data_IF_064888931459
#
_entry.id   IF_064888931459
#
_cell.length_a   1.000
_cell.length_b   1.000
_cell.length_c   1.000
_cell.angle_alpha   90.00
_cell.angle_beta   90.00
_cell.angle_gamma   90.00
#
_symmetry.space_group_name_H-M   'P 1'
#
loop_
_entity.id
_entity.type
_entity.pdbx_description
1 polymer ?
#
# COMPACT_ATOMS: atom_id res chain seq x y z
N UNK A 1 -4.38 -20.43 -7.30
CA UNK A 1 -4.73 -21.58 -6.13
C UNK A 1 -5.33 -20.86 -4.88
N UNK A 2 -5.86 -21.42 -4.08
CA UNK A 2 -5.87 -21.96 -2.83
C UNK A 2 -4.61 -22.14 -1.70
N UNK A 3 -4.69 -20.79 -1.02
CA UNK A 3 -3.32 -21.69 0.22
C UNK A 3 -3.56 -22.88 1.07
N UNK A 4 -2.58 -23.81 1.41
CA UNK A 4 -2.85 -24.89 2.25
C UNK A 4 -3.72 -24.28 3.17
N UNK A 5 -3.22 -23.61 4.07
CA UNK A 5 -3.52 -23.16 5.22
C UNK A 5 -5.44 -22.74 5.27
N UNK A 6 -5.85 -22.34 4.20
CA UNK A 6 -7.21 -21.98 3.73
C UNK A 6 -7.94 -23.59 3.44
N UNK A 7 -7.42 -24.69 2.77
CA UNK A 7 -7.77 -25.65 2.51
C UNK A 7 -8.00 -26.42 3.95
N UNK A 8 -7.09 -26.32 4.84
CA UNK A 8 -6.71 -26.85 6.14
C UNK A 8 -7.96 -26.62 7.32
N UNK A 9 -7.92 -25.15 7.43
CA UNK A 9 -9.06 -24.81 8.29
C UNK A 9 -10.09 -25.05 7.58
N UNK A 10 -10.48 -24.91 6.36
CA UNK A 10 -11.90 -25.50 5.83
C UNK A 10 -12.67 -26.61 6.35
N UNK A 11 -11.78 -28.30 5.92
CA UNK A 11 -11.46 -29.44 6.24
C UNK A 11 -11.72 -29.79 7.60
N UNK A 12 -11.01 -28.64 8.60
CA UNK A 12 -11.18 -29.24 10.08
C UNK A 12 -12.34 -28.49 10.63
N UNK A 13 -13.02 -27.46 10.07
CA UNK A 13 -14.20 -27.09 10.68
C UNK A 13 -15.31 -27.86 9.70
N UNK A 14 -14.85 -28.58 8.67
CA UNK A 14 -16.27 -29.52 8.33
C UNK A 14 -16.08 -30.92 9.06
N UNK A 15 -14.29 -31.17 9.75
CA UNK A 15 -14.73 -32.01 10.63
C UNK A 15 -15.48 -31.87 12.18
N UNK A 16 -15.32 -30.89 12.08
CA UNK A 16 -15.89 -30.59 13.47
C UNK A 16 -17.25 -30.60 13.50
N UNK A 17 -17.78 -30.41 12.69
CA UNK A 17 -19.40 -30.34 12.41
C UNK A 17 -20.09 -31.75 12.10
N UNK A 18 -19.31 -32.22 11.04
CA UNK A 18 -20.22 -33.50 10.90
C UNK A 18 -18.97 -34.39 10.88
N UNK A 19 -17.68 -34.75 11.62
CA UNK A 19 -17.27 -36.24 11.91
C UNK A 19 -16.59 -37.04 10.69
N UNK A 20 -16.93 -36.12 9.94
CA UNK A 20 -15.87 -36.94 8.77
C UNK A 20 -14.85 -36.64 8.45
N UNK A 21 -13.87 -37.34 8.21
CA UNK A 21 -11.97 -37.00 7.85
C UNK A 21 -12.11 -36.68 6.47
N UNK A 22 -11.31 -35.58 5.81
CA UNK A 22 -11.39 -35.02 4.72
C UNK A 22 -9.60 -35.37 4.48
N UNK A 23 -9.39 -35.04 3.29
CA UNK A 23 -8.12 -35.18 2.38
C UNK A 23 -8.22 -34.60 1.51
N UNK A 24 -7.72 -32.79 0.78
CA UNK A 24 -7.64 -32.42 -0.26
C UNK A 24 -6.42 -32.78 -0.92
N UNK A 25 -6.45 -33.09 -2.00
CA UNK A 25 -5.07 -33.83 -3.20
C UNK A 25 -5.15 -32.86 -4.26
N UNK A 26 -3.86 -32.44 -5.05
CA UNK A 26 -3.79 -32.21 -5.89
C UNK A 26 -4.22 -33.36 -7.33
N UNK A 27 -4.19 -32.74 -8.59
CA UNK A 27 -4.19 -33.82 -9.64
C UNK A 27 -3.31 -34.72 -10.08
N UNK A 28 -1.78 -34.28 -9.15
CA UNK A 28 -0.68 -35.11 -8.86
C UNK A 28 -0.33 -36.02 -8.45
N UNK A 29 -1.63 -35.89 -7.22
CA UNK A 29 -1.76 -36.81 -5.91
C UNK A 29 -0.86 -36.65 -4.53
N UNK A 30 -0.56 -34.92 -4.62
CA UNK A 30 -0.09 -34.66 -3.95
C UNK A 30 -1.48 -34.12 -2.73
N UNK A 31 -0.61 -34.55 -1.44
CA UNK A 31 -1.64 -34.03 -0.31
C UNK A 31 -1.35 -32.35 0.00
N UNK A 32 -2.41 -31.52 -0.14
CA UNK A 32 -2.54 -30.10 0.15
C UNK A 32 -3.13 -30.02 1.42
N UNK A 33 -4.08 -30.62 1.91
CA UNK A 33 -4.71 -30.46 3.45
C UNK A 33 -5.32 -31.95 3.65
N UNK A 34 -5.11 -32.57 5.28
CA UNK A 34 -5.57 -33.65 5.55
C UNK A 34 -6.14 -33.76 6.78
N UNK A 35 -7.54 -34.00 7.46
CA UNK A 35 -7.98 -34.35 8.46
C UNK A 35 -7.72 -35.98 9.12
N UNK A 36 -7.30 -36.83 8.26
CA UNK A 36 -6.64 -38.61 8.39
C UNK A 36 -5.61 -38.21 9.38
N UNK A 37 -5.67 -39.29 10.37
CA UNK A 37 -5.01 -39.22 11.25
C UNK A 37 -3.43 -40.24 11.00
N UNK A 38 -3.59 -40.81 9.96
CA UNK A 38 -2.73 -42.05 9.26
C UNK A 38 -2.45 -41.08 7.65
N UNK A 39 -1.50 -40.98 7.36
CA UNK A 39 -1.01 -40.77 6.44
C UNK A 39 -0.32 -42.39 5.33
N UNK A 40 -1.42 -42.40 4.77
CA UNK A 40 -1.83 -43.28 3.78
C UNK A 40 -1.68 -42.93 2.33
N UNK A 41 -0.94 -43.05 1.68
CA UNK A 41 -0.65 -43.10 0.21
C UNK A 41 -1.13 -43.33 -1.18
N UNK A 42 -2.11 -42.52 -1.10
CA UNK A 42 -3.52 -42.63 -2.09
C UNK A 42 -3.01 -42.03 -3.71
N UNK A 43 -1.84 -41.97 -3.98
CA UNK A 43 -1.20 -41.17 -5.31
C UNK A 43 -1.55 -42.12 -6.81
N UNK A 44 -1.76 -43.69 -6.18
CA UNK A 44 -2.25 -44.21 -7.36
C UNK A 44 -3.18 -44.39 -7.62
N UNK A 45 -4.36 -44.25 -6.86
CA UNK A 45 -6.00 -44.42 -6.74
C UNK A 45 -6.13 -42.70 -7.02
N UNK A 46 -6.06 -41.66 -6.69
CA UNK A 46 -6.17 -40.19 -7.39
C UNK A 46 -5.75 -40.18 -8.69
N UNK A 47 -4.63 -40.71 -9.14
CA UNK A 47 -4.37 -40.78 -10.66
C UNK A 47 -5.19 -41.08 -11.84
N UNK A 48 -5.45 -42.49 -11.01
CA UNK A 48 -6.50 -43.31 -11.98
C UNK A 48 -7.98 -42.73 -11.46
N UNK A 49 -8.62 -42.30 -10.69
CA UNK A 49 -9.51 -41.74 -10.47
C UNK A 49 -9.56 -40.26 -11.41
N UNK A 50 -8.54 -39.57 -11.47
CA UNK A 50 -8.34 -38.27 -12.37
C UNK A 50 -8.85 -38.61 -13.63
N UNK A 51 -8.24 -39.79 -14.52
CA UNK A 51 -8.36 -40.55 -15.59
C UNK A 51 -9.87 -40.13 -15.94
N UNK A 52 -10.48 -41.25 -15.11
CA UNK A 52 -11.89 -41.88 -14.81
C UNK A 52 -13.11 -40.41 -15.06
N UNK A 53 -13.78 -41.15 -16.27
CA UNK A 53 -15.00 -39.95 -16.60
C UNK A 53 -15.94 -39.79 -15.23
N UNK A 54 -15.44 -40.41 -13.97
CA UNK A 54 -16.77 -40.17 -13.17
C UNK A 54 -16.28 -39.22 -12.51
N UNK A 55 -17.43 -38.04 -11.88
CA UNK A 55 -17.24 -36.84 -10.58
C UNK A 55 -17.03 -37.32 -9.57
N UNK A 56 -17.38 -38.85 -9.13
CA UNK A 56 -17.48 -39.05 -7.67
C UNK A 56 -17.10 -40.96 -7.77
N UNK A 57 -16.22 -41.21 -7.05
CA UNK A 57 -16.57 -42.34 -6.90
C UNK A 57 -15.77 -43.01 -5.60
N UNK A 58 -16.25 -44.40 -5.39
CA UNK A 58 -15.78 -45.21 -3.80
C UNK A 58 -14.24 -46.43 -4.45
N UNK A 59 -13.60 -45.38 -3.62
CA UNK A 59 -12.07 -46.63 -3.88
C UNK A 59 -11.84 -46.79 -2.13
N UNK A 60 -11.35 -48.36 -2.05
CA UNK A 60 -10.54 -48.59 -1.45
C UNK A 60 -11.58 -48.11 0.21
N UNK A 61 -12.94 -47.55 0.46
CA UNK A 61 -13.77 -47.29 1.43
C UNK A 61 -13.99 -45.84 1.17
N UNK A 62 -13.24 -45.41 0.85
CA UNK A 62 -13.10 -43.70 0.82
C UNK A 62 -13.98 -42.86 -0.56
N UNK A 63 -14.95 -42.40 -0.42
CA UNK A 63 -15.56 -41.29 -1.33
C UNK A 63 -14.45 -40.40 -2.06
N UNK A 64 -14.08 -40.08 -3.15
CA UNK A 64 -13.30 -39.54 -3.83
C UNK A 64 -14.62 -38.40 -4.76
N UNK A 65 -14.26 -37.31 -4.61
CA UNK A 65 -14.47 -36.21 -5.61
C UNK A 65 -13.85 -35.28 -5.98
N UNK A 66 -14.46 -35.32 -7.58
CA UNK A 66 -13.55 -34.24 -8.57
C UNK A 66 -13.98 -32.83 -7.96
N UNK A 67 -12.80 -31.77 -8.00
CA UNK A 67 -13.42 -30.58 -7.89
C UNK A 67 -12.62 -29.11 -9.06
N UNK A 68 -13.77 -29.07 -9.47
CA UNK A 68 -13.24 -28.07 -10.99
C UNK A 68 -13.45 -27.18 -10.83
N UNK A 69 -12.39 -25.94 -11.28
CA UNK A 69 -12.46 -24.89 -11.91
C UNK A 69 -12.74 -24.40 -13.14
N UNK A 70 -14.03 -24.05 -13.59
CA UNK A 70 -14.89 -24.16 -14.85
C UNK A 70 -14.70 -25.39 -15.32
N UNK A 71 -14.06 -25.65 -16.01
CA UNK A 71 -14.01 -27.33 -16.94
C UNK A 71 -12.38 -27.57 -16.27
N UNK A 72 -11.66 -27.22 -16.15
CA UNK A 72 -10.44 -27.43 -15.36
C UNK A 72 -10.60 -28.64 -14.03
N UNK A 73 -10.03 -29.73 -13.86
CA UNK A 73 -9.85 -30.31 -13.00
C UNK A 73 -8.82 -29.84 -12.11
N UNK A 74 -8.96 -28.96 -10.58
CA UNK A 74 -7.95 -28.65 -9.57
C UNK A 74 -7.71 -29.40 -8.93
N UNK A 75 -8.31 -30.31 -8.08
CA UNK A 75 -8.25 -30.87 -6.76
C UNK A 75 -9.73 -31.99 -7.34
N UNK A 76 -8.97 -33.04 -5.88
CA UNK A 76 -9.83 -34.47 -5.72
C UNK A 76 -9.85 -34.41 -4.05
N UNK A 77 -11.04 -34.41 -3.68
CA UNK A 77 -11.31 -34.66 -2.22
C UNK A 77 -11.62 -35.69 -1.86
N UNK A 78 -10.93 -36.60 -0.62
CA UNK A 78 -11.67 -37.88 0.07
C UNK A 78 -11.95 -37.61 0.78
N UNK A 79 -12.94 -38.32 1.52
CA UNK A 79 -13.93 -38.43 2.48
C UNK A 79 -14.03 -39.59 3.09
N UNK A 80 -13.99 -39.37 4.45
CA UNK A 80 -14.04 -41.25 5.11
C UNK A 80 -14.39 -40.78 6.54
N UNK A 81 -15.10 -42.10 6.85
CA UNK A 81 -16.44 -42.00 8.00
C UNK A 81 -17.31 -42.91 8.30
N UNK A 82 -17.73 -43.46 9.32
CA UNK A 82 -18.23 -44.60 9.68
C UNK A 82 -20.08 -44.50 9.33
N UNK A 83 -20.45 -43.28 8.96
CA UNK A 83 -21.75 -43.05 8.89
C UNK A 83 -22.27 -43.29 7.18
N UNK A 84 -23.80 -43.78 6.75
CA UNK A 84 -23.78 -43.99 5.58
C UNK A 84 -24.12 -42.27 5.08
N UNK A 85 -23.62 -41.30 4.91
CA UNK A 85 -24.00 -40.02 4.92
C UNK A 85 -22.60 -39.68 4.69
N UNK A 86 -21.43 -40.60 4.54
CA UNK A 86 -20.24 -39.92 3.87
C UNK A 86 -20.32 -39.65 2.77
N UNK A 87 -20.90 -39.93 1.48
CA UNK A 87 -21.22 -39.65 0.78
C UNK A 87 -21.96 -38.17 0.23
N UNK A 88 -23.16 -38.22 0.95
CA UNK A 88 -23.81 -36.68 0.80
C UNK A 88 -22.83 -35.56 1.42
N UNK A 89 -22.19 -36.07 2.38
CA UNK A 89 -21.48 -34.84 3.38
C UNK A 89 -20.14 -34.45 2.49
N UNK A 90 -19.09 -35.57 1.74
CA UNK A 90 -18.46 -35.39 0.86
C UNK A 90 -18.64 -34.49 -0.67
N UNK A 91 -19.89 -34.82 -0.77
CA UNK A 91 -20.55 -34.23 -1.89
C UNK A 91 -20.97 -32.44 -1.47
N UNK A 92 -21.76 -32.30 -0.67
CA UNK A 92 -21.69 -30.83 0.23
C UNK A 92 -20.00 -30.12 0.70
N UNK A 93 -19.12 -30.91 0.93
CA UNK A 93 -17.72 -30.44 1.45
C UNK A 93 -17.33 -30.21 -0.07
N UNK A 94 -17.00 -31.16 -1.14
CA UNK A 94 -16.78 -30.50 -2.57
C UNK A 94 -17.23 -29.42 -3.40
N UNK A 95 -18.77 -29.29 -3.26
CA UNK A 95 -18.96 -27.83 -3.44
C UNK A 95 -18.57 -26.86 -2.64
N UNK A 96 -18.38 -26.86 -1.44
CA UNK A 96 -17.66 -25.65 -0.60
C UNK A 96 -16.91 -25.36 -0.50
N UNK A 97 -15.81 -26.28 -0.91
CA UNK A 97 -14.40 -26.29 -1.43
C UNK A 97 -14.38 -25.71 -3.34
N UNK A 98 -15.09 -26.08 -3.76
CA UNK A 98 -15.46 -25.49 -5.29
C UNK A 98 -15.89 -23.74 -5.07
N UNK A 99 -16.48 -23.52 -4.42
CA UNK A 99 -17.58 -22.38 -3.95
C UNK A 99 -16.45 -21.59 -3.38
N UNK A 100 -15.21 -22.02 -2.86
CA UNK A 100 -14.09 -21.30 -2.02
C UNK A 100 -13.09 -20.78 -3.03
N UNK A 101 -12.84 -21.62 -4.34
CA UNK A 101 -12.10 -22.06 -5.11
C UNK A 101 -12.26 -20.59 -6.34
N UNK A 102 -13.83 -20.57 -6.72
CA UNK A 102 -14.25 -19.70 -7.47
C UNK A 102 -14.52 -17.88 -6.98
N UNK A 103 -14.49 -18.16 -5.36
CA UNK A 103 -14.46 -17.03 -4.96
C UNK A 103 -13.09 -16.49 -4.70
N UNK A 104 -11.85 -17.02 -4.19
CA UNK A 104 -10.05 -16.80 -4.50
C UNK A 104 -10.00 -16.38 -5.51
N UNK A 105 -10.67 -17.15 -7.01
CA UNK A 105 -10.01 -16.32 -8.11
C UNK A 105 -10.73 -15.28 -8.80
N UNK A 106 -11.30 -14.89 -8.28
CA UNK A 106 -12.64 -13.53 -8.12
C UNK A 106 -11.82 -12.46 -7.67
N UNK A 107 -11.10 -13.26 -6.49
CA UNK A 107 -10.47 -12.09 -5.71
C UNK A 107 -9.08 -12.06 -5.80
N UNK A 108 -8.77 -12.86 -6.88
CA UNK A 108 -7.40 -12.65 -7.62
C UNK A 108 -7.19 -11.45 -8.98
N UNK A 109 -8.53 -12.00 -9.61
CA UNK A 109 -8.53 -11.42 -10.96
C UNK A 109 -8.65 -9.79 -10.61
N UNK A 110 -9.59 -9.66 -9.54
CA UNK A 110 -9.90 -7.90 -9.07
C UNK A 110 -8.16 -7.73 -8.67
N UNK A 111 -7.52 -8.06 -7.82
CA UNK A 111 -6.67 -7.79 -6.85
C UNK A 111 -5.41 -7.25 -8.25
N UNK A 112 -4.79 -7.99 -9.30
CA UNK A 112 -4.42 -7.99 -10.39
C UNK A 112 -5.04 -7.40 -11.06
N UNK A 113 -6.06 -7.06 -11.26
CA UNK A 113 -6.65 -5.98 -12.06
C UNK A 113 -6.39 -4.73 -11.35
N UNK A 114 -6.32 -4.39 -10.46
CA UNK A 114 -6.65 -3.43 -9.75
C UNK A 114 -4.69 -2.94 -9.69
N UNK A 115 -3.81 -3.61 -9.29
CA UNK A 115 -2.50 -3.30 -9.53
C UNK A 115 -1.94 -3.43 -10.78
N UNK A 116 -2.41 -3.87 -11.62
CA UNK A 116 -2.09 -3.38 -13.36
C UNK A 116 -2.83 -2.12 -13.89
N UNK A 117 -3.83 -1.54 -13.22
CA UNK A 117 -4.70 -0.17 -13.02
C UNK A 117 -3.74 0.63 -12.61
N UNK A 118 -2.84 0.70 -11.37
CA UNK A 118 -2.19 1.45 -10.47
C UNK A 118 -0.87 1.35 -11.54
N UNK A 119 -0.31 0.69 -11.49
CA UNK A 119 0.80 0.73 -12.71
C UNK A 119 0.90 0.68 -14.46
N UNK A 120 -0.44 1.14 -14.58
CA UNK A 120 -0.44 1.98 -15.84
C UNK A 120 -0.03 1.04 -17.12
N UNK A 121 -0.76 -0.25 -16.96
CA UNK A 121 -0.23 -1.48 -17.51
C UNK A 121 -1.45 -1.81 -18.21
N UNK A 122 -2.66 -1.03 -18.30
CA UNK A 122 -3.64 -1.47 -19.36
C UNK A 122 -4.19 -0.42 -19.89
N UNK A 123 -4.97 -1.12 -21.42
CA UNK A 123 -5.10 -0.13 -22.72
C UNK A 123 -6.46 0.18 -21.67
N UNK A 124 -6.76 1.69 -22.49
CA UNK A 124 -8.52 2.27 -21.92
C UNK A 124 -9.81 1.09 -22.40
N UNK A 125 -9.57 0.52 -23.21
CA UNK A 125 -10.57 -0.24 -22.98
C UNK A 125 -10.42 -1.68 -22.57
N UNK A 126 -9.42 -2.17 -22.17
CA UNK A 126 -9.28 -3.37 -21.25
C UNK A 126 -10.05 -2.71 -20.08
N UNK A 127 -9.29 -1.39 -19.32
CA UNK A 127 -9.99 -1.07 -18.24
C UNK A 127 -11.41 -1.21 -18.18
N UNK A 128 -11.86 -0.67 -19.32
CA UNK A 128 -13.80 -1.14 -18.81
C UNK A 128 -14.37 -2.42 -19.11
N UNK A 129 -13.43 -3.06 -19.70
CA UNK A 129 -14.24 -4.19 -20.15
C UNK A 129 -13.83 -5.15 -19.25
N UNK A 130 -13.09 -5.11 -18.35
CA UNK A 130 -12.31 -5.93 -17.13
C UNK A 130 -13.08 -5.14 -15.90
N UNK A 131 -13.23 -4.29 -15.73
CA UNK A 131 -14.04 -3.66 -14.61
C UNK A 131 -15.70 -4.44 -14.64
N UNK A 132 -15.98 -4.15 -15.48
CA UNK A 132 -17.56 -4.66 -16.29
C UNK A 132 -17.71 -5.98 -16.08
N UNK A 133 -16.53 -6.87 -16.22
CA UNK A 133 -16.49 -7.91 -15.97
C UNK A 133 -16.28 -8.78 -14.15
N UNK A 134 -15.40 -8.29 -13.70
CA UNK A 134 -15.40 -7.91 -12.25
C UNK A 134 -16.24 -7.13 -11.44
N UNK A 135 -17.63 -6.38 -12.02
CA UNK A 135 -18.61 -6.32 -10.98
C UNK A 135 -18.00 -4.96 -10.47
N UNK A 136 -16.62 -3.76 -10.96
CA UNK A 136 -16.05 -3.00 -10.64
C UNK A 136 -17.18 -1.76 -11.06
N UNK A 137 -17.37 -0.46 -10.26
CA UNK A 137 -17.96 0.70 -10.48
C UNK A 137 -16.88 1.30 -11.22
N UNK A 138 -17.34 2.05 -12.24
CA UNK A 138 -15.87 3.06 -13.62
C UNK A 138 -16.68 4.58 -13.04
N UNK A 139 -18.05 5.08 -13.11
CA UNK A 139 -17.79 6.04 -12.68
C UNK A 139 -17.91 6.63 -10.99
N UNK A 140 -17.11 6.50 -10.68
CA UNK A 140 -17.39 6.72 -8.74
C UNK A 140 -16.10 7.40 -8.31
N UNK A 141 -16.24 8.20 -7.25
CA UNK A 141 -15.35 9.00 -6.72
C UNK A 141 -13.78 8.17 -6.01
N UNK A 142 -12.79 8.26 -5.64
CA UNK A 142 -12.07 7.14 -5.21
C UNK A 142 -10.56 8.38 -5.26
N UNK A 143 -9.71 7.80 -4.16
CA UNK A 143 -8.61 8.43 -3.89
C UNK A 143 -7.52 7.06 -3.71
N UNK A 144 -6.63 7.19 -3.70
CA UNK A 144 -5.47 5.99 -3.30
C UNK A 144 -4.55 6.88 -2.31
N UNK A 145 -4.34 6.02 -1.06
CA UNK A 145 -3.75 5.96 -0.07
C UNK A 145 -2.51 5.05 0.11
N UNK A 146 -1.33 5.84 0.21
CA UNK A 146 -0.36 4.91 0.23
C UNK A 146 0.51 4.80 1.72
N UNK A 147 0.47 3.67 2.09
CA UNK A 147 1.14 3.44 3.62
C UNK A 147 2.04 2.91 3.44
N UNK A 148 2.90 3.77 3.74
CA UNK A 148 4.79 2.96 4.26
C UNK A 148 4.89 2.49 5.77
N UNK A 149 5.29 1.15 5.56
CA UNK A 149 5.95 0.66 6.90
C UNK A 149 7.13 -0.30 7.54
N UNK A 150 8.10 0.12 8.13
CA UNK A 150 9.01 -0.10 8.36
C UNK A 150 9.38 -1.84 7.65
N UNK A 151 8.40 -2.61 8.24
CA UNK A 151 8.65 -3.83 8.68
C UNK A 151 8.53 -4.48 7.06
N UNK A 152 9.42 -4.91 6.25
CA UNK A 152 9.35 -5.68 4.66
C UNK A 152 8.33 -6.83 4.95
N UNK A 153 7.89 -7.63 5.60
CA UNK A 153 7.28 -8.96 6.03
C UNK A 153 6.03 -8.76 6.37
N UNK A 154 5.32 -7.62 6.93
CA UNK A 154 4.34 -7.66 8.25
C UNK A 154 2.59 -8.12 7.40
N UNK A 155 2.29 -9.74 7.30
CA UNK A 155 1.01 -9.82 6.47
C UNK A 155 -0.17 -9.51 7.60
N UNK A 156 0.37 -9.04 8.57
CA UNK A 156 -0.52 -8.04 9.85
C UNK A 156 -0.78 -7.04 9.73
N UNK A 157 0.01 -5.91 9.47
CA UNK A 157 -0.58 -4.52 8.98
C UNK A 157 -1.42 -4.05 7.21
N UNK A 158 -1.55 -5.54 6.59
CA UNK A 158 -2.21 -5.15 5.39
C UNK A 158 -3.67 -5.96 5.62
N UNK A 159 -3.80 -6.91 6.49
CA UNK A 159 -4.99 -7.27 6.86
C UNK A 159 -5.72 -6.24 7.45
N UNK A 160 -4.90 -6.22 9.03
CA UNK A 160 -5.16 -4.57 9.87
C UNK A 160 -5.91 -3.90 9.02
N UNK A 161 -5.00 -2.51 7.81
CA UNK A 161 -5.92 -2.23 7.40
C UNK A 161 -7.06 -2.78 6.29
N UNK A 162 -7.15 -3.33 5.87
CA UNK A 162 -8.47 -4.67 5.40
C UNK A 162 -9.62 -4.53 6.15
N UNK A 163 -9.24 -5.23 7.26
CA UNK A 163 -10.07 -5.04 8.88
C UNK A 163 -10.93 -3.44 8.82
N UNK A 164 -9.64 -2.49 9.01
CA UNK A 164 -10.12 -1.40 9.41
C UNK A 164 -11.42 -0.64 8.33
N UNK A 165 -11.25 -1.13 7.04
CA UNK A 165 -11.57 -0.32 5.78
C UNK A 165 -13.27 -0.91 5.79
N UNK A 166 -13.19 -2.02 6.85
CA UNK A 166 -14.19 -3.34 6.69
C UNK A 166 -14.44 -3.80 5.36
N UNK A 167 -15.52 -5.11 5.40
CA UNK A 167 -15.64 -6.09 4.24
C UNK A 167 -16.75 -5.48 3.47
N UNK A 168 -16.68 -3.95 2.75
CA UNK A 168 -16.96 -2.84 2.41
C UNK A 168 -16.31 -3.72 0.64
N UNK A 169 -16.87 -4.15 -0.02
CA UNK A 169 -16.74 -4.88 -1.06
C UNK A 169 -16.29 -3.58 -2.84
N UNK A 170 -16.54 -2.57 -1.82
CA UNK A 170 -15.82 -1.14 -2.94
C UNK A 170 -14.45 -0.85 -2.53
N UNK A 171 -14.09 -0.82 -1.49
CA UNK A 171 -12.64 -0.66 -1.21
C UNK A 171 -11.66 -1.80 -1.35
N UNK A 172 -10.22 -1.04 -2.03
CA UNK A 172 -9.38 -2.36 -2.85
C UNK A 172 -8.16 -2.33 -2.02
N UNK A 173 -7.47 -3.21 -1.34
CA UNK A 173 -6.62 -2.99 -0.44
C UNK A 173 -5.50 -4.16 -1.00
N UNK A 174 -4.42 -3.59 -1.57
CA UNK A 174 -3.62 -4.48 -1.91
C UNK A 174 -1.91 -3.96 -1.79
N UNK A 175 -0.95 -4.37 -2.21
CA UNK A 175 0.35 -4.10 -2.14
C UNK A 175 1.34 -4.55 -3.49
N UNK A 176 1.90 -3.55 -4.16
CA UNK A 176 2.49 -3.12 -5.53
C UNK A 176 3.69 -3.65 -5.29
N UNK A 177 4.48 -3.42 -3.79
CA UNK A 177 5.88 -4.18 -3.77
C UNK A 177 6.20 -3.90 -1.99
N UNK A 178 7.21 -4.72 -1.32
CA UNK A 178 6.86 -5.38 -0.02
C UNK A 178 7.09 -4.05 0.91
N UNK A 179 6.63 -2.88 0.74
CA UNK A 179 7.03 -1.71 1.38
C UNK A 179 5.76 -0.83 1.75
N UNK A 180 4.92 -1.09 0.96
CA UNK A 180 3.43 -0.09 0.62
C UNK A 180 2.48 -1.05 0.09
N UNK A 181 1.10 -0.79 1.61
CA UNK A 181 0.10 -0.92 1.50
C UNK A 181 -0.52 -0.12 0.52
N UNK A 182 -1.40 -0.71 -0.49
CA UNK A 182 -2.12 0.52 -1.19
C UNK A 182 -3.52 0.83 -0.74
N UNK A 183 -4.28 1.46 -0.62
CA UNK A 183 -5.84 1.83 -0.46
C UNK A 183 -5.99 2.23 -1.84
N UNK A 184 -7.04 1.52 -2.37
CA UNK A 184 -7.90 2.67 -3.38
C UNK A 184 -9.27 2.38 -2.52
N UNK A 185 -9.63 3.73 -2.27
CA UNK A 185 -11.20 4.23 -1.64
C UNK A 185 -12.17 4.54 -2.01
N UNK A 186 -13.06 4.13 -2.23
CA UNK A 186 -14.36 4.85 -2.70
C UNK A 186 -14.82 6.08 -1.67
N UNK A 187 -15.23 6.72 -2.32
CA UNK A 187 -15.94 8.33 -1.71
C UNK A 187 -17.14 8.31 -1.81
N UNK A 188 -17.71 8.69 -0.93
CA UNK A 188 -19.44 9.09 -0.94
C UNK A 188 -19.48 10.51 -1.78
N UNK A 189 -20.09 11.04 -2.43
CA UNK A 189 -21.13 12.15 -2.73
C UNK A 189 -20.11 13.43 -2.28
N UNK A 190 -20.26 13.58 -0.77
CA UNK A 190 -20.20 14.46 0.23
C UNK A 190 -18.62 14.75 0.94
N UNK A 191 -18.06 13.31 0.53
CA UNK A 191 -16.57 13.33 0.90
C UNK A 191 -15.76 14.99 0.80
N UNK A 192 -14.88 15.54 1.05
CA UNK A 192 -14.37 16.40 0.97
C UNK A 192 -12.82 16.31 1.76
N UNK A 193 -12.53 17.14 1.71
CA UNK A 193 -10.41 16.96 2.34
C UNK A 193 -10.75 16.57 3.40
N UNK A 194 -11.24 16.90 4.89
CA UNK A 194 -11.40 16.95 6.23
C UNK A 194 -11.74 15.36 6.13
N UNK A 195 -12.53 14.55 5.20
CA UNK A 195 -12.59 13.17 5.48
C UNK A 195 -11.69 12.49 5.00
N UNK A 196 -10.80 12.56 3.99
CA UNK A 196 -9.66 12.29 3.54
C UNK A 196 -8.44 12.20 4.45
N UNK A 197 -8.59 13.59 5.33
CA UNK A 197 -7.37 13.39 6.43
C UNK A 197 -7.78 12.38 7.36
N UNK A 198 -9.03 12.58 7.94
CA UNK A 198 -10.18 11.70 9.08
C UNK A 198 -9.17 10.36 8.62
N UNK A 199 -9.11 9.86 7.34
CA UNK A 199 -9.85 8.29 7.18
C UNK A 199 -8.16 7.87 7.08
N UNK A 200 -6.99 9.16 6.67
CA UNK A 200 -6.01 8.56 7.10
C UNK A 200 -5.14 8.61 8.44
N UNK A 201 -5.44 9.53 9.11
CA UNK A 201 -5.41 9.80 10.60
C UNK A 201 -6.23 8.25 11.65
N UNK A 202 -7.03 7.83 11.23
CA UNK A 202 -7.68 6.21 11.37
C UNK A 202 -6.81 5.02 11.10
N UNK A 203 -6.48 5.15 9.90
CA UNK A 203 -5.46 4.39 9.64
C UNK A 203 -4.04 4.16 10.14
N UNK A 204 -3.68 5.70 10.87
CA UNK A 204 -2.19 5.91 11.67
C UNK A 204 -2.45 5.35 12.88
N UNK A 205 -3.45 5.63 13.42
CA UNK A 205 -3.98 5.33 14.68
C UNK A 205 -3.66 3.58 14.91
N UNK A 206 -4.42 3.20 14.02
CA UNK A 206 -4.65 2.18 14.21
C UNK A 206 -3.59 0.79 14.12
N UNK A 207 -2.64 1.62 12.71
CA UNK A 207 -1.07 1.01 12.66
C UNK A 207 -0.12 1.32 13.78
N UNK A 208 -0.17 2.10 14.08
CA UNK A 208 0.33 2.74 15.79
C UNK A 208 -0.28 1.58 16.86
N UNK A 209 -1.55 1.27 17.31
CA UNK A 209 -2.05 0.73 18.09
C UNK A 209 -1.40 -0.30 18.54
N UNK A 210 -1.49 -1.20 16.71
CA UNK A 210 -1.21 -2.81 16.48
C UNK A 210 0.83 -3.15 16.89
N UNK A 211 1.54 -1.81 17.20
CA UNK A 211 3.29 -1.92 17.14
C UNK A 211 3.95 -1.78 16.31
N UNK A 212 3.17 -0.97 15.17
CA UNK A 212 4.31 -0.42 13.89
C UNK A 212 4.39 0.69 13.96
N UNK A 213 5.87 0.95 13.47
CA UNK A 213 7.23 1.92 13.66
C UNK A 213 7.29 2.90 12.44
N UNK A 214 7.33 3.98 12.39
CA UNK A 214 7.46 4.67 11.18
C UNK A 214 6.76 4.96 10.19
N UNK A 215 5.74 5.04 10.38
CA UNK A 215 4.29 5.12 9.82
C UNK A 215 4.37 6.21 8.89
N UNK A 216 4.28 5.92 7.50
CA UNK A 216 3.91 7.27 6.37
C UNK A 216 2.85 7.19 5.65
N UNK A 217 1.75 8.09 6.03
CA UNK A 217 0.57 7.45 4.68
C UNK A 217 0.56 9.04 3.92
N UNK A 218 0.66 8.69 2.82
CA UNK A 218 0.51 9.80 1.92
C UNK A 218 -0.79 9.75 0.53
N UNK A 219 -1.77 10.69 0.33
CA UNK A 219 -2.47 10.40 -0.28
C UNK A 219 -2.35 11.60 -1.68
N UNK A 220 -3.25 10.96 -2.57
CA UNK A 220 -3.26 11.89 -4.51
C UNK A 220 -4.60 12.49 -4.52
N UNK A 221 -5.22 13.19 -5.34
CA UNK A 221 -6.31 13.60 -5.39
C UNK A 221 -7.65 12.84 -5.83
N UNK A 222 -8.19 13.07 -5.29
CA UNK A 222 -9.72 12.45 -5.94
C UNK A 222 -10.13 12.25 -7.09
N UNK A 223 -9.97 11.27 -7.49
CA UNK A 223 -10.36 11.06 -9.07
C UNK A 223 -11.93 10.46 -9.30
N UNK A 224 -12.54 10.57 -10.53
CA UNK A 224 -13.84 10.38 -10.78
C UNK A 224 -14.53 9.21 -11.63
N UNK A 225 -13.28 8.81 -12.15
CA UNK A 225 -13.38 7.71 -13.45
C UNK A 225 -12.29 6.78 -12.76
N UNK A 226 -12.80 5.21 -12.92
CA UNK A 226 -11.58 4.33 -12.63
C UNK A 226 -10.31 4.72 -13.45
N UNK A 227 -10.05 4.94 -14.83
CA UNK A 227 -8.93 5.26 -15.69
C UNK A 227 -7.64 6.12 -15.36
N UNK A 228 -8.17 7.16 -13.85
CA UNK A 228 -7.74 8.15 -13.42
C UNK A 228 -7.09 7.51 -12.36
N UNK A 229 -7.31 6.25 -11.73
CA UNK A 229 -6.33 5.59 -10.61
C UNK A 229 -5.30 5.56 -10.58
N UNK A 230 -4.97 5.21 -11.65
CA UNK A 230 -3.24 5.76 -11.71
C UNK A 230 -2.64 6.76 -11.26
N UNK A 231 -3.37 7.99 -12.10
CA UNK A 231 -3.13 9.53 -11.19
C UNK A 231 -2.92 9.51 -10.47
N UNK A 232 -4.22 9.46 -9.65
CA UNK A 232 -4.34 9.54 -7.94
C UNK A 232 -2.86 8.77 -7.07
N UNK A 233 -2.66 7.46 -7.93
CA UNK A 233 -1.29 6.52 -7.16
C UNK A 233 -0.13 7.47 -7.48
N UNK A 234 -0.32 7.67 -9.05
CA UNK A 234 1.56 8.35 -8.93
C UNK A 234 1.38 9.60 -7.69
N UNK A 235 0.64 10.83 -7.79
CA UNK A 235 0.41 11.50 -7.03
C UNK A 235 0.39 11.15 -5.27
N UNK A 236 -0.02 10.12 -5.31
CA UNK A 236 0.62 9.82 -3.65
C UNK A 236 1.58 9.38 -3.83
N UNK A 237 2.46 8.01 -4.51
CA UNK A 237 3.71 8.15 -4.65
C UNK A 237 4.43 9.25 -4.13
N UNK A 238 4.48 10.34 -5.19
CA UNK A 238 5.13 11.85 -5.11
C UNK A 238 4.69 12.34 -4.11
N UNK A 239 3.74 12.34 -3.35
CA UNK A 239 3.89 12.80 -1.65
C UNK A 239 4.00 11.93 -0.57
N UNK A 240 4.39 10.98 -0.66
CA UNK A 240 5.36 9.95 -0.19
C UNK A 240 6.48 10.33 -0.15
N UNK A 241 7.22 10.37 -1.49
CA UNK A 241 8.49 10.58 -1.57
C UNK A 241 9.40 12.50 -0.89
N UNK A 242 8.17 12.89 -1.16
CA UNK A 242 8.34 14.59 -1.19
C UNK A 242 7.82 14.91 0.08
N UNK A 243 7.50 14.09 0.82
CA UNK A 243 7.02 13.95 2.50
C UNK A 243 8.28 13.50 3.31
N UNK A 244 9.07 12.77 2.37
CA UNK A 244 10.30 11.84 3.04
C UNK A 244 11.42 13.36 3.31
N UNK A 245 11.41 14.27 2.54
CA UNK A 245 12.55 15.48 2.23
C UNK A 245 11.65 16.66 2.91
N UNK A 246 10.73 16.92 2.77
CA UNK A 246 9.86 18.49 3.42
C UNK A 246 9.31 18.30 4.73
N UNK A 247 8.68 17.22 4.76
CA UNK A 247 7.78 17.11 5.85
C UNK A 247 7.82 15.77 6.66
N UNK A 248 9.61 15.88 7.17
CA UNK A 248 9.79 14.59 7.71
C UNK A 248 8.81 14.67 9.14
N UNK A 249 8.42 15.88 10.03
CA UNK A 249 7.45 15.74 11.13
C UNK A 249 6.21 15.35 11.11
N UNK A 250 5.50 15.18 9.98
CA UNK A 250 4.36 14.56 9.31
C UNK A 250 3.72 13.57 9.15
N UNK A 251 3.45 12.91 9.65
CA UNK A 251 3.01 11.08 9.23
C UNK A 251 1.83 10.79 7.96
N UNK A 252 1.14 12.09 8.07
CA UNK A 252 0.13 12.20 7.21
C UNK A 252 0.45 13.06 6.20
N UNK A 253 0.65 13.21 4.57
CA UNK A 253 0.75 14.00 3.70
C UNK A 253 -0.12 14.01 2.63
N UNK A 254 -0.61 15.20 2.19
CA UNK A 254 -1.73 15.52 1.16
C UNK A 254 -1.01 15.36 -0.45
N UNK A 255 -0.78 15.13 -1.29
CA UNK A 255 -0.54 15.56 -2.38
C UNK A 255 -0.81 16.99 -2.87
N UNK A 256 -1.91 17.69 -2.65
CA UNK A 256 -2.45 19.27 -2.76
C UNK A 256 -1.34 20.22 -1.48
N UNK A 257 -1.18 19.37 -0.39
CA UNK A 257 -0.05 20.05 0.14
C UNK A 257 1.18 20.31 0.22
N UNK A 258 1.44 19.76 -0.81
CA UNK A 258 3.03 19.71 -1.29
C UNK A 258 3.96 20.91 -1.68
N UNK A 259 3.03 21.52 -1.91
CA UNK A 259 3.64 23.51 -2.44
C UNK A 259 4.59 22.79 -3.30
N UNK A 260 5.68 23.92 -3.34
CA UNK A 260 6.73 23.98 -4.33
C UNK A 260 7.43 22.74 -4.34
N UNK A 261 7.23 22.05 -3.08
CA UNK A 261 8.52 20.58 -3.19
C UNK A 261 8.28 19.78 -3.93
N UNK A 262 7.15 19.89 -4.83
CA UNK A 262 6.70 18.81 -5.52
C UNK A 262 7.37 19.00 -7.20
N UNK A 263 7.89 20.55 -7.27
CA UNK A 263 9.02 21.31 -8.33
C UNK A 263 9.87 21.03 -8.09
N UNK A 264 10.70 21.06 -7.11
CA UNK A 264 11.62 20.87 -6.45
C UNK A 264 12.44 19.37 -6.78
N UNK A 265 11.48 18.49 -6.08
CA UNK A 265 11.85 17.16 -6.60
C UNK A 265 11.90 16.40 -8.10
N UNK A 266 10.91 17.61 -9.17
CA UNK A 266 11.40 17.12 -10.45
C UNK A 266 12.78 17.81 -10.98
N UNK A 267 13.43 18.79 -10.01
CA UNK A 267 14.31 19.00 -10.92
C UNK A 267 15.63 18.25 -11.04
N UNK A 268 16.33 17.91 -12.17
CA UNK A 268 17.56 17.41 -12.45
C UNK A 268 18.62 17.71 -11.61
N UNK A 269 19.48 16.65 -11.37
CA UNK A 269 20.31 16.79 -10.03
C UNK A 269 21.20 18.24 -10.71
N UNK A 270 21.74 18.04 -11.73
CA UNK A 270 22.67 18.89 -12.74
C UNK A 270 22.34 19.92 -12.41
N UNK A 271 20.68 20.69 -12.56
CA UNK A 271 20.42 22.03 -12.90
C UNK A 271 20.23 22.51 -10.85
N UNK A 272 20.15 21.57 -10.24
CA UNK A 272 20.34 21.50 -8.37
C UNK A 272 21.94 22.61 -8.43
N UNK A 273 22.58 21.39 -8.69
CA UNK A 273 24.25 21.76 -8.40
C UNK A 273 24.72 22.92 -9.20
N UNK A 274 24.19 23.50 -10.19
CA UNK A 274 24.31 24.41 -10.69
C UNK A 274 23.79 26.05 -10.02
N UNK A 275 22.37 25.84 -9.59
CA UNK A 275 22.01 26.61 -8.82
C UNK A 275 22.47 27.11 -7.96
N UNK A 276 22.77 25.91 -6.56
CA UNK A 276 23.12 26.37 -5.55
C UNK A 276 24.68 27.00 -5.52
N UNK A 277 25.71 26.43 -6.96
CA UNK A 277 27.04 26.96 -6.44
C UNK A 277 26.56 28.79 -7.64
N UNK A 278 25.67 28.95 -8.28
CA UNK A 278 25.36 30.31 -8.68
C UNK A 278 24.97 31.17 -7.01
N UNK A 279 24.33 30.43 -5.79
CA UNK A 279 23.59 31.70 -5.00
C UNK A 279 24.74 31.55 -4.18
N UNK A 280 25.70 30.48 -3.82
CA UNK A 280 26.36 30.43 -2.63
C UNK A 280 27.69 30.88 -2.76
N UNK A 281 28.23 31.28 -4.55
CA UNK A 281 29.34 30.98 -4.79
C UNK A 281 30.30 30.36 -4.54
N UNK A 282 29.71 28.89 -4.65
CA UNK A 282 30.88 27.72 -4.57
C UNK A 282 31.01 27.46 -2.50
N UNK A 283 30.69 28.31 -1.87
CA UNK A 283 30.04 27.82 -0.11
C UNK A 283 28.80 26.60 -0.92
N UNK A 284 29.07 26.02 0.65
CA UNK A 284 27.86 25.34 0.64
C UNK A 284 26.81 25.71 2.01
N UNK A 285 25.37 25.39 1.98
CA UNK A 285 24.46 26.02 3.19
C UNK A 285 24.80 25.02 4.29
N UNK A 286 25.59 23.85 3.94
CA UNK A 286 26.33 23.03 4.98
C UNK A 286 27.29 23.37 6.04
N UNK A 287 27.93 24.66 5.53
CA UNK A 287 29.38 25.30 6.15
C UNK A 287 28.00 26.43 7.15
N UNK A 288 26.58 26.05 6.99
CA UNK A 288 26.29 27.28 8.21
C UNK A 288 26.26 26.24 9.98
N UNK A 289 26.93 27.13 10.62
CA UNK A 289 26.05 26.50 12.29
C UNK A 289 25.12 26.07 12.16
N UNK A 290 24.75 25.15 13.30
CA UNK A 290 23.24 25.03 13.43
C UNK A 290 22.34 25.90 14.12
N UNK A 291 23.02 26.98 14.84
CA UNK A 291 22.55 28.09 15.07
C UNK A 291 21.86 29.26 13.91
N UNK A 292 22.81 29.17 12.92
CA UNK A 292 22.41 30.21 11.82
C UNK A 292 21.23 29.30 11.32
N UNK A 293 21.15 27.92 11.21
CA UNK A 293 19.99 27.29 10.07
C UNK A 293 18.92 27.36 11.24
N UNK A 294 18.57 27.23 12.64
CA UNK A 294 17.73 27.22 13.36
C UNK A 294 17.07 28.72 13.84
N UNK A 295 18.55 30.03 13.25
CA UNK A 295 17.44 31.42 13.30
C UNK A 295 17.38 31.71 11.56
N UNK A 296 17.37 30.75 10.50
CA UNK A 296 16.73 30.72 9.27
C UNK A 296 15.15 30.41 9.44
N UNK A 297 15.57 29.33 9.74
CA UNK A 297 13.90 28.27 9.70
C UNK A 297 13.09 29.20 10.93
N UNK A 298 13.28 29.47 12.03
CA UNK A 298 12.47 30.62 12.84
C UNK A 298 12.17 31.90 12.25
N UNK A 299 12.96 32.47 11.37
CA UNK A 299 12.14 33.42 10.10
C UNK A 299 11.94 33.44 9.36
N UNK A 300 11.69 32.23 8.81
CA UNK A 300 10.96 31.75 7.88
C UNK A 300 9.41 31.54 8.64
N UNK A 301 9.51 30.67 9.19
CA UNK A 301 8.39 30.26 10.22
C UNK A 301 7.43 31.38 10.97
N UNK A 302 8.22 32.52 11.02
CA UNK A 302 7.37 33.42 11.79
C UNK A 302 7.43 34.93 10.80
N UNK A 303 7.15 34.17 9.17
CA UNK A 303 7.12 35.02 8.00
C UNK A 303 8.13 36.40 8.07
N UNK A 304 9.31 36.23 8.21
CA UNK A 304 10.03 37.54 8.41
C UNK A 304 9.76 38.26 9.17
N UNK A 305 9.38 37.67 9.92
CA UNK A 305 8.88 39.11 10.81
C UNK A 305 10.22 39.18 12.23
N UNK A 306 11.02 40.02 12.27
CA UNK A 306 12.56 40.21 13.02
C UNK A 306 12.14 40.07 14.96
N UNK A 307 10.72 40.80 15.08
CA UNK A 307 10.23 41.07 16.38
C UNK A 307 10.08 39.65 17.33
N UNK A 308 9.14 39.01 16.55
CA UNK A 308 8.41 37.55 16.99
C UNK A 308 9.44 36.53 16.63
N UNK A 309 10.49 36.72 16.00
CA UNK A 309 11.38 35.66 15.43
C UNK A 309 12.68 35.97 16.40
N UNK A 310 12.92 37.02 17.32
CA UNK A 310 13.91 37.55 18.09
C UNK A 310 13.07 36.75 19.65
N UNK A 311 11.62 36.75 19.96
CA UNK A 311 11.08 36.52 21.20
C UNK A 311 10.57 35.02 21.16
N UNK A 312 10.97 34.45 19.67
CA UNK A 312 10.60 32.72 19.97
C UNK A 312 12.15 32.42 20.28
N UNK A 313 13.27 32.58 19.45
CA UNK A 313 14.78 32.86 19.60
C UNK A 313 15.46 32.89 21.67
N UNK A 314 13.98 33.32 22.18
CA UNK A 314 15.04 33.70 23.32
C UNK A 314 16.10 34.67 22.96
N UNK A 315 16.44 35.66 22.40
CA UNK A 315 17.29 36.74 21.83
C UNK A 315 16.89 38.07 21.79
N UNK A 316 17.90 39.07 21.69
CA UNK A 316 17.71 40.15 21.81
C UNK A 316 17.58 40.72 20.31
N UNK A 317 16.57 41.43 19.62
CA UNK A 317 16.36 42.05 18.20
C UNK A 317 17.52 41.94 17.58
N UNK A 318 18.61 43.13 18.24
CA UNK A 318 19.70 43.31 17.70
C UNK A 318 20.78 41.93 17.67
N UNK A 319 20.92 41.01 17.89
CA UNK A 319 21.27 40.32 17.99
C UNK A 319 21.04 39.24 16.51
N UNK A 320 19.52 39.19 16.92
CA UNK A 320 18.80 39.07 15.31
C UNK A 320 19.44 39.73 13.99
N UNK A 321 19.17 40.49 14.48
CA UNK A 321 20.22 41.46 12.98
C UNK A 321 20.70 41.45 12.79
N UNK A 322 22.03 41.28 13.63
CA UNK A 322 23.42 40.90 13.38
C UNK A 322 23.48 39.81 12.80
N UNK A 323 22.88 38.86 12.81
CA UNK A 323 23.04 37.45 12.10
C UNK A 323 22.26 37.02 10.75
N UNK A 324 21.20 38.14 10.66
CA UNK A 324 21.20 38.14 8.98
C UNK A 324 21.73 39.01 8.27
N UNK A 325 22.56 39.94 9.19
CA UNK A 325 23.60 41.03 8.48
C UNK A 325 24.92 40.22 8.27
N UNK A 326 25.40 39.10 8.95
CA UNK A 326 26.26 37.99 8.60
C UNK A 326 26.05 37.42 7.50
N UNK A 327 24.80 36.49 8.14
CA UNK A 327 24.12 35.66 6.61
C UNK A 327 24.13 36.81 5.33
N UNK A 328 23.70 37.91 5.08
CA UNK A 328 23.41 38.46 3.88
C UNK A 328 24.76 38.85 3.30
N UNK A 329 26.25 39.22 4.14
CA UNK A 329 27.27 39.54 3.72
C UNK A 329 28.28 38.35 3.57
N UNK A 330 27.92 37.00 4.21
CA UNK A 330 28.24 35.42 3.47
C UNK A 330 27.76 34.98 1.95
N UNK A 331 26.41 35.39 2.04
CA UNK A 331 25.56 34.94 0.92
C UNK A 331 25.54 35.45 -0.03
N UNK A 332 25.24 37.17 0.01
CA UNK A 332 25.02 38.05 -0.97
C UNK A 332 22.84 38.25 -0.90
N UNK A 333 22.57 37.58 -0.36
CA UNK A 333 21.14 37.76 -0.19
C UNK A 333 20.97 38.09 1.43
N UNK A 334 20.15 39.28 1.20
CA UNK A 334 19.10 39.44 2.30
C UNK A 334 17.85 39.17 2.84
N UNK A 335 17.90 38.11 4.03
CA UNK A 335 16.24 37.76 4.25
C UNK A 335 15.54 38.29 4.28
N UNK A 336 15.52 39.58 4.91
CA UNK A 336 14.03 40.98 4.57
C UNK A 336 13.80 41.60 3.91
N UNK A 337 14.76 41.18 2.59
CA UNK A 337 14.12 41.15 1.00
C UNK A 337 13.49 40.13 0.71
N UNK A 338 12.38 40.46 0.64
CA UNK A 338 11.54 39.32 -0.18
C UNK A 338 11.89 38.54 -1.13
N UNK A 339 12.35 38.87 -2.50
CA UNK A 339 12.58 38.22 -3.26
C UNK A 339 13.79 37.04 -3.30
N UNK A 340 15.20 38.05 -2.16
CA UNK A 340 16.63 37.35 -1.53
C UNK A 340 15.62 36.22 -0.86
N UNK A 341 14.92 36.23 -0.09
CA UNK A 341 14.00 35.52 1.32
C UNK A 341 13.37 34.02 -0.09
N UNK A 342 13.00 34.21 -0.63
CA UNK A 342 12.19 33.15 -1.49
C UNK A 342 13.23 32.78 -2.20
N UNK A 343 14.46 33.01 -2.70
CA UNK A 343 15.83 32.65 -3.51
C UNK A 343 16.27 31.22 -2.38
N UNK A 344 16.87 32.38 -1.56
CA UNK A 344 17.34 31.31 -0.59
C UNK A 344 15.90 30.27 0.61
N UNK A 345 14.94 30.50 0.48
CA UNK A 345 14.44 29.20 0.51
C UNK A 345 14.23 28.44 -0.11
N UNK A 346 14.27 28.31 -1.50
CA UNK A 346 14.48 27.08 -2.47
C UNK A 346 15.81 26.98 -2.70
N UNK A 347 16.80 27.60 -2.36
CA UNK A 347 18.33 26.64 -2.31
C UNK A 347 18.41 26.11 -1.14
N UNK A 348 17.78 26.02 0.51
CA UNK A 348 17.49 25.68 1.20
C UNK A 348 17.31 23.86 0.66
N UNK A 349 15.94 24.18 0.32
CA UNK A 349 15.19 22.87 -0.27
C UNK A 349 15.38 22.15 -1.50
N UNK A 350 16.64 22.97 -2.03
CA UNK A 350 16.76 22.32 -3.26
C UNK A 350 18.34 21.38 -2.91
N UNK A 351 19.17 21.53 -1.78
CA UNK A 351 19.92 21.34 -0.96
C UNK A 351 19.63 20.09 -0.08
N UNK A 352 18.54 19.79 0.52
CA UNK A 352 17.94 19.63 1.44
C UNK A 352 17.43 17.88 0.35
N UNK A 353 16.58 18.33 -1.29
CA UNK A 353 16.60 16.95 -2.08
C UNK A 353 17.76 16.62 -2.79
N UNK A 354 18.52 17.29 -2.87
CA UNK A 354 20.07 16.84 -3.34
C UNK A 354 20.60 16.00 -2.45
N UNK A 355 20.67 15.96 -1.24
CA UNK A 355 21.42 15.14 -0.02
C UNK A 355 20.61 13.92 0.36
N UNK A 356 19.48 13.78 -0.07
CA UNK A 356 18.17 13.23 -0.27
C UNK A 356 18.65 12.08 -1.30
N UNK A 357 18.82 12.34 -2.47
CA UNK A 357 18.98 11.72 -3.65
C UNK A 357 20.51 10.96 -3.07
N UNK A 358 21.28 12.05 -3.09
CA UNK A 358 22.55 11.39 -2.83
C UNK A 358 23.02 10.08 -1.33
N UNK A 359 21.26 10.37 -0.25
CA UNK A 359 21.41 8.96 0.57
C UNK A 359 21.15 7.44 0.12
N UNK A 360 20.25 7.82 -1.27
CA UNK A 360 19.97 6.64 -2.01
C UNK A 360 20.65 6.33 -2.61
N UNK A 361 21.67 6.50 -3.37
CA UNK A 361 22.77 6.03 -4.17
C UNK A 361 23.65 4.74 -3.50
N UNK A 362 24.06 5.13 -2.15
CA UNK A 362 24.82 4.16 -1.26
C UNK A 362 23.85 3.36 -0.67
#
# INVERSE_FOLDING_TARGET
MISNQILQNTIEGLKGITRIDFCVMDTDGKSLASTFSEQENYVEEVLSFVESPADSQVVQGYQFFKIFDEHQLEYILLANGGSDDVYMVGKIAAFQIQNLLVAYKERFDKDNFIKNLLLDNLLLVDIYNRAKKLHIDTEVRRVIFIIETKHEKDTNALDNVRNLLGNRTRDFVTAVDEKNIIVVKELEPNDGHAELEKIAENMYTLLKEDGEEDILIAYGTVVGDIKEVSKSYKEAKLALDVGKIFFSERSVIAYSALGIGRLIYQLPIPLCKMFIREIFEGKSPDDFDEETLITINKFFENNLNVSETSRQLYIHRNTLVYRLDKLQKSTGLDLRVFEDAITFKIALMVVKYMKYMESLEY
#
